data_IF_724184540246
#
_entry.id   IF_724184540246
#
_cell.length_a   1.000
_cell.length_b   1.000
_cell.length_c   1.000
_cell.angle_alpha   90.00
_cell.angle_beta   90.00
_cell.angle_gamma   90.00
#
_symmetry.space_group_name_H-M   'P 1'
#
loop_
_entity.id
_entity.type
_entity.pdbx_description
1 polymer ?
#
# COMPACT_ATOMS: atom_id res chain seq x y z
N UNK A 1 -0.52 -19.72 12.91
CA UNK A 1 -1.66 -18.46 11.87
C UNK A 1 -0.99 -17.60 12.93
N UNK A 2 -1.64 -16.39 12.40
CA UNK A 2 -1.23 -14.93 12.89
C UNK A 2 -2.43 -14.71 14.19
N UNK A 3 -3.53 -15.32 13.50
CA UNK A 3 -4.89 -15.10 14.03
C UNK A 3 -4.96 -15.91 15.16
N UNK A 4 -3.70 -16.41 15.69
CA UNK A 4 -3.95 -16.98 16.67
C UNK A 4 -2.74 -16.40 17.71
N UNK A 5 -2.39 -15.61 17.86
CA UNK A 5 -1.54 -14.39 18.37
C UNK A 5 -2.50 -13.15 17.66
N UNK A 6 -3.64 -12.68 17.68
CA UNK A 6 -4.26 -11.64 17.12
C UNK A 6 -4.31 -10.15 17.95
N UNK A 7 -3.93 -9.73 19.24
CA UNK A 7 -2.82 -8.58 19.55
C UNK A 7 -1.97 -8.37 19.38
N UNK A 8 -0.47 -9.26 19.13
CA UNK A 8 0.72 -9.24 18.00
C UNK A 8 0.58 -8.97 16.73
N UNK A 9 -0.37 -9.69 16.05
CA UNK A 9 -0.45 -9.74 14.38
C UNK A 9 -1.22 -8.43 14.48
N UNK A 10 -1.88 -8.06 15.14
CA UNK A 10 -2.66 -6.60 14.56
C UNK A 10 -2.12 -5.47 14.95
N UNK A 11 -0.89 -5.33 16.12
CA UNK A 11 -0.45 -4.81 16.44
C UNK A 11 0.81 -4.22 14.95
N UNK A 12 1.65 -5.02 14.65
CA UNK A 12 2.61 -5.51 13.68
C UNK A 12 2.13 -4.77 12.53
N UNK A 13 0.50 -5.76 12.15
CA UNK A 13 0.03 -5.39 11.00
C UNK A 13 0.12 -3.79 10.40
N UNK A 14 -0.57 -2.82 11.61
CA UNK A 14 -1.18 -1.94 12.29
C UNK A 14 0.45 -0.71 12.00
N UNK A 15 1.28 -0.88 12.88
CA UNK A 15 2.94 -0.54 12.22
C UNK A 15 3.08 -0.54 10.94
N UNK A 16 3.53 -2.00 10.37
CA UNK A 16 3.24 -1.64 8.74
C UNK A 16 2.89 -1.28 8.27
N UNK A 17 1.27 -1.03 7.95
CA UNK A 17 0.43 0.27 7.48
C UNK A 17 0.60 1.11 7.64
N UNK A 18 0.75 1.74 8.95
CA UNK A 18 1.49 2.94 9.17
C UNK A 18 2.59 3.87 8.59
N UNK A 19 3.82 3.10 8.37
CA UNK A 19 4.83 3.08 7.69
C UNK A 19 5.05 3.08 6.56
N UNK A 20 3.75 2.00 5.89
CA UNK A 20 3.51 2.65 4.42
C UNK A 20 2.98 3.72 4.24
N UNK A 21 2.30 4.25 4.94
CA UNK A 21 1.22 5.42 4.81
C UNK A 21 1.60 6.81 4.78
N UNK A 22 2.56 6.82 5.93
CA UNK A 22 3.62 7.85 6.33
C UNK A 22 3.91 8.84 5.21
N UNK A 23 4.37 8.04 4.27
CA UNK A 23 5.40 8.63 2.84
C UNK A 23 4.14 9.04 2.09
N UNK A 24 3.06 8.32 2.06
CA UNK A 24 1.73 8.49 1.38
C UNK A 24 1.15 10.02 1.40
N UNK A 25 0.70 10.27 2.24
CA UNK A 25 0.64 11.40 3.32
C UNK A 25 1.22 12.94 3.10
N UNK A 26 0.92 13.74 2.37
CA UNK A 26 1.22 15.13 2.44
C UNK A 26 1.16 15.77 3.36
N UNK A 27 2.04 15.80 4.20
CA UNK A 27 1.75 16.60 5.47
C UNK A 27 1.35 17.99 5.91
N UNK A 28 1.54 18.71 4.75
CA UNK A 28 0.27 20.26 4.84
C UNK A 28 -0.68 20.10 4.25
N UNK A 29 -1.37 19.51 3.18
CA UNK A 29 -2.66 19.17 2.83
C UNK A 29 -3.28 18.16 3.55
N UNK A 30 -2.56 17.03 4.51
CA UNK A 30 -3.56 15.98 4.59
C UNK A 30 -4.02 14.84 3.72
N UNK A 31 -3.78 15.27 2.34
CA UNK A 31 -4.22 14.60 0.83
C UNK A 31 -3.02 13.75 1.21
N UNK A 32 -4.08 12.55 0.55
CA UNK A 32 -2.78 10.97 -0.48
C UNK A 32 -2.47 11.66 -1.50
N UNK A 33 -0.75 11.77 -1.73
CA UNK A 33 0.04 11.95 -2.62
C UNK A 33 0.71 11.00 -3.09
N UNK A 34 -0.06 10.00 -4.00
CA UNK A 34 0.45 8.80 -4.79
C UNK A 34 1.60 9.17 -5.43
N UNK A 35 2.70 9.12 -5.26
CA UNK A 35 3.94 9.12 -6.04
C UNK A 35 4.18 7.98 -6.86
N UNK A 36 3.71 8.32 -7.76
CA UNK A 36 4.20 6.87 -8.79
C UNK A 36 5.10 6.38 -9.27
N UNK A 37 6.44 7.43 -8.44
CA UNK A 37 7.99 6.74 -9.04
C UNK A 37 8.77 6.31 -7.65
N UNK A 38 7.97 6.26 -6.73
CA UNK A 38 8.13 5.17 -5.53
C UNK A 38 8.16 3.95 -5.90
N UNK A 39 9.19 3.37 -5.91
CA UNK A 39 9.18 1.62 -6.24
C UNK A 39 8.43 1.00 -5.80
N UNK A 40 7.86 0.91 -3.96
CA UNK A 40 6.93 0.86 -3.28
C UNK A 40 5.85 0.59 -3.33
N UNK A 41 5.25 1.96 -3.57
CA UNK A 41 4.05 2.05 -4.29
C UNK A 41 3.45 1.70 -5.30
N UNK A 42 4.39 1.90 -7.09
CA UNK A 42 4.43 1.25 -8.01
C UNK A 42 4.24 -0.15 -7.98
N UNK A 43 4.88 -0.88 -7.17
CA UNK A 43 4.87 -2.35 -7.06
C UNK A 43 3.92 -3.28 -6.43
N UNK A 44 2.95 -2.30 -5.67
CA UNK A 44 2.14 -2.78 -4.24
C UNK A 44 0.64 -2.35 -5.42
N UNK A 45 0.46 -1.40 -6.52
CA UNK A 45 -0.51 -0.76 -6.92
C UNK A 45 -1.18 -1.20 -8.01
N UNK A 46 -2.24 -2.49 -7.88
CA UNK A 46 -2.72 -3.35 -8.64
C UNK A 46 -3.59 -2.47 -9.76
N UNK A 47 -4.35 -1.63 -9.47
CA UNK A 47 -5.04 -1.10 -10.16
C UNK A 47 -5.31 0.59 -9.87
N UNK A 48 -5.37 1.40 -10.92
CA UNK A 48 -5.22 2.50 -10.67
C UNK A 48 -6.58 3.49 -11.87
N UNK A 49 -7.58 4.19 -11.42
CA UNK A 49 -8.46 4.48 -12.70
C UNK A 49 -9.46 3.79 -13.53
N UNK A 50 -9.84 2.86 -12.90
CA UNK A 50 -10.54 1.46 -13.59
C UNK A 50 -9.28 0.70 -14.78
N UNK A 51 -8.05 1.20 -14.80
CA UNK A 51 -7.11 0.67 -15.56
C UNK A 51 -6.29 -0.45 -14.28
N UNK A 52 -6.34 -1.87 -14.69
CA UNK A 52 -4.54 -2.76 -14.39
C UNK A 52 -3.46 -1.48 -14.85
N UNK A 53 -2.58 -1.45 -13.80
CA UNK A 53 -1.65 -0.99 -14.01
C UNK A 53 -0.21 -1.67 -14.20
N UNK A 54 -0.66 -2.83 -12.83
CA UNK A 54 0.62 -3.76 -12.31
C UNK A 54 0.78 -4.70 -13.78
N UNK A 55 2.44 -5.25 -14.01
CA UNK A 55 2.63 -5.67 -14.91
C UNK A 55 2.36 -6.88 -15.11
N UNK A 56 2.54 -7.67 -13.77
CA UNK A 56 2.24 -8.99 -13.97
C UNK A 56 1.03 -9.27 -14.11
N UNK A 57 -0.18 -8.20 -13.12
CA UNK A 57 -1.75 -8.77 -12.94
C UNK A 57 -1.79 -8.63 -14.92
N UNK A 58 -1.59 -7.65 -15.42
CA UNK A 58 -1.89 -7.51 -16.85
C UNK A 58 -1.76 -8.41 -17.57
N UNK A 59 -0.84 -9.02 -17.42
CA UNK A 59 -0.21 -10.33 -18.28
C UNK A 59 -1.55 -11.44 -18.26
N UNK A 60 -2.00 -11.51 -16.80
CA UNK A 60 -2.75 -12.90 -16.45
C UNK A 60 -3.95 -12.52 -16.68
N UNK A 61 -4.02 -11.83 -17.15
CA UNK A 61 -6.19 -11.05 -17.77
C UNK A 61 -5.43 -11.40 -19.13
#
# INVERSE_FOLDING_TARGET
>A
MPSLVATDASMLFAKNLLNYLTPLVDKETGALALDLEDEIIAASLVTQNGAIIHPQIKSAA
#
